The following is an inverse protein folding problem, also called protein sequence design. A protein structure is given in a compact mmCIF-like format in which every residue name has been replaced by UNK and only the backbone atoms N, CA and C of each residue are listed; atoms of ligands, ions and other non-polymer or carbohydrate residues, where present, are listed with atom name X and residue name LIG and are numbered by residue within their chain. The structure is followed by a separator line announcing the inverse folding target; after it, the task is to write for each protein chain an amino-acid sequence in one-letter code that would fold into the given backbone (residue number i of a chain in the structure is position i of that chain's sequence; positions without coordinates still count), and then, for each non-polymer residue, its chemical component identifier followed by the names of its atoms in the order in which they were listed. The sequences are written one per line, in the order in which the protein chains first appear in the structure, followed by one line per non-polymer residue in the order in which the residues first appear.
data_IF_963200374538
#
_entry.id   IF_963200374538
#
_cell.length_a   1.000
_cell.length_b   1.000
_cell.length_c   1.000
_cell.angle_alpha   90.00
_cell.angle_beta   90.00
_cell.angle_gamma   90.00
#
_symmetry.space_group_name_H-M   'P 1'
#
loop_
_entity.id
_entity.type
_entity.pdbx_description
1 polymer ?
#
# COMPACT_ATOMS: atom_id res chain seq x y z
N UNK A 1 11.19 -39.18 10.53
CA UNK A 1 12.78 -39.71 9.97
C UNK A 1 12.88 -40.41 11.21
N UNK A 2 13.96 -41.61 11.36
CA UNK A 2 14.05 -42.25 12.41
C UNK A 2 15.09 -41.39 12.98
N UNK A 3 15.01 -41.23 14.75
CA UNK A 3 16.25 -40.49 15.06
C UNK A 3 17.34 -41.11 15.35
N UNK A 4 18.78 -40.36 14.93
CA UNK A 4 19.85 -40.86 14.84
C UNK A 4 20.86 -41.37 16.51
N UNK A 5 20.57 -43.10 16.34
CA UNK A 5 21.55 -43.03 17.14
C UNK A 5 22.80 -43.68 16.94
N UNK A 6 23.84 -43.46 17.68
CA UNK A 6 25.36 -44.23 17.82
C UNK A 6 25.60 -44.77 19.02
N UNK A 7 26.32 -45.55 18.69
CA UNK A 7 27.07 -46.53 20.02
C UNK A 7 28.38 -46.97 19.93
N UNK A 8 29.67 -46.45 20.89
CA UNK A 8 30.39 -46.58 20.68
C UNK A 8 31.00 -47.85 21.66
N UNK A 9 31.14 -49.02 21.53
CA UNK A 9 32.01 -49.98 21.97
C UNK A 9 33.58 -50.12 22.39
N UNK A 10 34.03 -49.76 23.47
CA UNK A 10 35.17 -49.17 24.29
C UNK A 10 35.07 -50.01 25.33
N UNK A 11 36.39 -50.81 25.08
CA UNK A 11 36.54 -52.40 26.39
C UNK A 11 36.94 -51.26 27.63
N UNK A 12 36.60 -52.65 28.39
CA UNK A 12 37.03 -52.74 30.37
C UNK A 12 38.69 -52.00 30.29
N UNK A 13 38.77 -51.24 31.42
CA UNK A 13 39.86 -51.68 32.28
C UNK A 13 40.17 -50.54 33.03
N UNK A 14 40.11 -51.29 34.37
CA UNK A 14 40.82 -50.70 35.75
C UNK A 14 41.24 -49.25 36.39
N UNK A 15 40.77 -49.30 37.57
CA UNK A 15 40.10 -47.87 37.81
C UNK A 15 41.97 -47.26 39.13
N UNK A 16 41.81 -46.42 39.23
CA UNK A 16 42.72 -45.55 39.90
C UNK A 16 42.29 -44.81 40.80
N UNK A 17 42.66 -44.90 42.35
CA UNK A 17 42.03 -44.01 43.38
C UNK A 17 43.02 -43.08 43.75
N UNK A 18 42.64 -41.58 43.06
CA UNK A 18 43.42 -40.56 43.88
C UNK A 18 42.59 -39.34 44.73
N UNK A 19 42.87 -39.10 45.41
CA UNK A 19 42.54 -38.04 46.62
C UNK A 19 42.94 -36.84 46.74
N UNK A 20 42.31 -35.33 46.57
CA UNK A 20 42.83 -34.30 47.32
C UNK A 20 42.20 -33.10 47.32
N UNK A 21 41.38 -32.63 47.81
CA UNK A 21 41.10 -31.06 48.51
C UNK A 21 41.40 -29.75 47.73
N UNK A 22 40.30 -29.02 47.79
CA UNK A 22 40.08 -27.61 48.09
C UNK A 22 40.14 -26.76 47.35
N UNK A 23 39.59 -25.38 47.71
CA UNK A 23 39.27 -23.94 47.62
C UNK A 23 38.49 -23.32 46.81
N UNK A 24 37.36 -22.88 46.87
CA UNK A 24 37.07 -22.02 45.42
C UNK A 24 37.23 -20.41 45.65
N UNK A 25 36.58 -19.77 44.46
CA UNK A 25 36.08 -18.07 44.57
C UNK A 25 35.27 -18.23 44.15
N UNK A 26 34.73 -17.28 44.47
CA UNK A 26 33.36 -16.39 44.12
C UNK A 26 34.10 -15.23 43.10
N UNK A 27 33.49 -14.53 41.76
CA UNK A 27 33.67 -14.20 41.00
C UNK A 27 32.70 -13.66 39.95
N UNK A 28 31.05 -13.05 40.50
CA UNK A 28 30.18 -12.70 39.36
C UNK A 28 30.62 -12.31 37.84
N UNK A 29 30.12 -12.62 36.40
CA UNK A 29 29.73 -11.36 35.54
C UNK A 29 28.97 -11.65 34.60
N UNK A 30 27.66 -10.93 34.76
CA UNK A 30 26.70 -11.03 33.65
C UNK A 30 27.33 -10.82 31.98
N UNK A 31 27.12 -11.81 31.16
CA UNK A 31 27.44 -12.28 29.80
C UNK A 31 26.39 -12.85 29.08
N UNK A 32 25.07 -12.49 29.03
CA UNK A 32 24.57 -12.99 28.25
C UNK A 32 25.10 -12.32 26.47
N UNK A 33 25.63 -13.64 26.05
CA UNK A 33 25.83 -14.00 24.53
C UNK A 33 25.23 -14.68 23.90
N UNK A 34 24.35 -13.79 22.91
CA UNK A 34 23.66 -14.47 22.08
C UNK A 34 24.93 -14.46 20.97
N UNK A 35 25.13 -15.90 20.42
CA UNK A 35 26.13 -16.29 19.48
C UNK A 35 25.33 -17.55 19.14
N UNK A 36 24.32 -17.55 17.51
CA UNK A 36 24.09 -17.95 16.86
C UNK A 36 25.71 -18.54 16.07
N UNK A 37 26.18 -19.30 15.94
CA UNK A 37 27.54 -19.76 15.17
C UNK A 37 27.42 -21.28 15.14
N UNK A 38 27.39 -21.73 13.27
CA UNK A 38 28.20 -22.81 13.43
C UNK A 38 27.50 -24.11 13.65
N UNK A 39 26.70 -24.86 12.40
CA UNK A 39 27.40 -26.15 12.84
C UNK A 39 28.45 -26.98 13.24
N UNK A 40 28.18 -27.54 14.73
CA UNK A 40 29.08 -28.15 14.89
C UNK A 40 28.40 -29.10 15.81
N UNK A 41 28.40 -30.64 15.34
CA UNK A 41 27.52 -31.72 16.64
C UNK A 41 28.39 -32.40 17.64
N UNK A 42 28.19 -31.30 18.73
CA UNK A 42 28.42 -31.40 19.95
C UNK A 42 27.76 -32.09 21.04
N UNK A 43 28.67 -32.97 21.99
CA UNK A 43 27.68 -33.22 23.05
C UNK A 43 27.32 -32.39 23.88
N UNK A 44 26.13 -32.06 23.87
CA UNK A 44 25.74 -30.97 24.92
C UNK A 44 24.32 -31.65 26.08
N UNK A 45 24.70 -32.76 26.69
CA UNK A 45 24.20 -33.37 27.63
C UNK A 45 23.80 -33.14 29.31
N UNK A 46 22.44 -32.93 29.72
CA UNK A 46 22.46 -32.75 31.24
C UNK A 46 23.40 -33.27 32.31
N UNK A 47 24.43 -34.26 32.13
CA UNK A 47 25.30 -34.40 32.90
C UNK A 47 26.61 -33.09 33.01
N UNK A 48 26.64 -32.21 31.69
CA UNK A 48 27.71 -31.58 32.00
C UNK A 48 29.06 -31.99 31.19
N UNK A 49 28.85 -33.16 30.91
CA UNK A 49 30.32 -34.02 30.26
C UNK A 49 30.10 -33.23 28.70
N UNK A 50 31.06 -33.37 28.09
CA UNK A 50 31.50 -33.63 26.79
C UNK A 50 31.42 -35.14 25.77
N UNK A 51 31.90 -35.94 27.00
CA UNK A 51 32.34 -37.10 26.61
C UNK A 51 31.33 -38.02 25.73
N UNK A 52 32.08 -38.46 24.25
CA UNK A 52 30.73 -39.07 23.59
C UNK A 52 31.16 -40.39 23.75
N UNK A 53 30.71 -41.19 25.10
CA UNK A 53 30.32 -42.70 25.07
C UNK A 53 29.34 -43.14 25.68
N UNK A 54 28.86 -44.26 25.50
CA UNK A 54 27.85 -45.41 25.83
C UNK A 54 26.72 -45.13 24.33
N UNK A 55 25.72 -45.02 24.48
CA UNK A 55 24.98 -44.85 23.82
C UNK A 55 23.83 -43.14 23.82
N UNK A 56 24.09 -42.97 22.53
CA UNK A 56 23.60 -41.13 22.17
C UNK A 56 22.96 -41.08 21.60
N UNK A 57 22.05 -40.05 21.64
CA UNK A 57 20.67 -39.52 20.72
C UNK A 57 21.17 -38.30 20.20
N UNK A 58 20.83 -37.81 19.02
CA UNK A 58 21.09 -36.69 18.38
C UNK A 58 19.61 -35.51 18.66
N UNK A 59 19.65 -34.42 19.23
CA UNK A 59 18.52 -33.44 19.14
C UNK A 59 18.02 -33.23 17.78
N UNK A 60 16.98 -33.29 17.56
CA UNK A 60 16.03 -32.79 16.08
C UNK A 60 16.02 -31.31 15.93
N UNK A 61 16.24 -30.43 16.89
CA UNK A 61 16.13 -28.90 16.90
C UNK A 61 17.70 -28.16 16.63
N UNK A 62 18.84 -28.67 17.57
CA UNK A 62 19.65 -28.21 17.97
C UNK A 62 21.42 -28.62 17.60
N UNK A 63 20.73 -30.62 16.85
CA UNK A 63 21.65 -31.38 16.45
C UNK A 63 22.59 -31.60 17.54
N UNK A 64 22.61 -31.03 19.02
CA UNK A 64 23.88 -31.88 19.77
C UNK A 64 23.47 -33.08 20.36
N UNK A 65 24.19 -33.48 20.78
CA UNK A 65 24.17 -34.54 21.59
C UNK A 65 24.10 -35.34 22.91
N UNK A 66 23.23 -36.08 23.32
CA UNK A 66 23.02 -36.41 24.67
C UNK A 66 23.07 -37.38 24.76
N UNK A 67 23.53 -37.98 26.30
CA UNK A 67 23.66 -39.59 26.43
C UNK A 67 21.86 -40.16 26.98
N UNK A 68 21.73 -41.12 26.23
CA UNK A 68 20.90 -42.14 26.44
C UNK A 68 20.15 -42.24 28.10
N UNK A 69 21.41 -42.63 28.80
CA UNK A 69 21.38 -42.90 30.24
C UNK A 69 20.87 -41.73 30.75
N UNK A 70 21.31 -40.25 30.98
CA UNK A 70 21.49 -39.05 31.27
C UNK A 70 20.25 -38.29 31.17
N UNK A 71 19.60 -38.72 29.80
CA UNK A 71 18.05 -38.40 29.60
C UNK A 71 16.74 -39.12 29.98
N UNK A 72 17.44 -40.52 30.68
CA UNK A 72 16.53 -41.53 31.04
C UNK A 72 15.62 -42.12 30.16
N UNK A 73 16.49 -42.49 28.78
CA UNK A 73 15.30 -43.34 27.88
C UNK A 73 16.42 -44.34 27.64
N UNK A 74 15.27 -45.28 27.31
CA UNK A 74 16.30 -47.04 27.10
C UNK A 74 16.66 -46.74 25.26
N UNK A 75 17.99 -47.62 24.61
CA UNK A 75 18.28 -47.42 23.41
C UNK A 75 17.11 -47.44 22.04
N UNK A 76 16.01 -48.69 23.07
CA UNK A 76 14.87 -48.56 22.04
C UNK A 76 13.55 -47.50 21.92
N UNK A 77 13.98 -46.80 22.92
CA UNK A 77 12.94 -45.52 22.71
C UNK A 77 13.57 -44.65 22.16
N UNK A 78 14.50 -44.62 22.73
CA UNK A 78 15.79 -43.45 21.68
C UNK A 78 15.81 -43.68 20.20
N UNK A 79 15.91 -45.30 19.59
CA UNK A 79 15.69 -45.34 18.38
C UNK A 79 14.48 -45.36 17.49
N UNK A 80 13.35 -45.09 18.13
CA UNK A 80 11.80 -45.28 17.48
C UNK A 80 11.03 -43.89 17.73
N UNK A 81 11.19 -43.14 18.75
CA UNK A 81 11.14 -41.37 18.42
C UNK A 81 11.59 -40.27 18.59
N UNK A 82 11.27 -39.29 18.06
CA UNK A 82 11.92 -38.01 17.62
C UNK A 82 12.60 -37.47 19.13
N UNK A 83 13.51 -37.30 18.98
CA UNK A 83 13.97 -36.51 20.36
C UNK A 83 14.62 -34.86 20.12
N UNK A 84 14.25 -34.10 21.27
CA UNK A 84 14.07 -32.87 21.40
C UNK A 84 14.66 -32.99 22.92
N UNK A 85 16.39 -32.24 23.44
CA UNK A 85 17.02 -31.84 24.30
C UNK A 85 16.24 -31.36 25.39
N UNK A 86 16.64 -31.34 26.95
CA UNK A 86 15.53 -30.37 27.71
C UNK A 86 16.40 -29.34 27.66
N UNK A 87 16.98 -28.80 27.00
CA UNK A 87 17.60 -27.24 26.53
C UNK A 87 16.81 -26.50 25.14
N UNK A 88 16.38 -27.50 24.60
CA UNK A 88 15.78 -27.10 23.51
C UNK A 88 13.68 -26.89 23.78
N UNK A 89 13.37 -27.83 24.65
CA UNK A 89 12.26 -27.90 25.27
C UNK A 89 12.25 -26.71 26.44
N UNK A 90 13.21 -26.32 27.40
CA UNK A 90 12.97 -25.01 28.22
C UNK A 90 13.46 -23.98 27.50
N UNK A 91 13.94 -24.11 26.26
CA UNK A 91 14.11 -22.80 25.70
C UNK A 91 12.43 -22.24 24.69
N UNK A 92 12.12 -23.45 23.93
CA UNK A 92 10.79 -23.50 23.78
C UNK A 92 10.12 -23.00 24.83
N UNK A 93 9.49 -23.27 26.00
CA UNK A 93 8.85 -23.24 27.41
C UNK A 93 9.13 -21.26 27.40
N UNK A 94 10.51 -21.23 27.24
CA UNK A 94 10.33 -19.89 27.89
C UNK A 94 9.95 -18.29 27.01
N UNK A 95 10.41 -19.03 25.45
CA UNK A 95 10.01 -18.23 24.23
C UNK A 95 8.39 -18.21 24.12
N UNK A 96 7.49 -19.13 24.27
CA UNK A 96 6.14 -19.33 24.51
C UNK A 96 5.75 -18.60 26.08
N UNK A 97 6.63 -18.31 27.08
CA UNK A 97 6.59 -17.72 27.82
C UNK A 97 6.06 -15.95 27.71
N UNK A 98 7.16 -15.67 26.92
CA UNK A 98 7.27 -14.62 26.82
C UNK A 98 6.53 -13.74 25.77
N UNK A 99 5.98 -14.68 24.64
CA UNK A 99 5.49 -14.53 23.89
C UNK A 99 3.72 -14.00 24.35
N UNK A 100 3.55 -15.07 25.24
CA UNK A 100 2.72 -15.06 26.32
C UNK A 100 1.79 -13.48 26.96
N UNK A 101 3.15 -12.87 27.79
CA UNK A 101 3.11 -11.63 28.21
C UNK A 101 3.09 -11.05 27.13
N UNK A 102 3.59 -10.74 25.82
CA UNK A 102 3.51 -9.98 24.88
C UNK A 102 1.95 -9.47 24.47
N UNK A 103 1.89 -10.84 23.98
CA UNK A 103 0.45 -10.41 23.84
C UNK A 103 -0.57 -10.22 24.60
N UNK A 104 -0.48 -10.62 26.16
CA UNK A 104 -1.27 -9.63 27.61
C UNK A 104 -1.27 -8.24 27.33
N UNK A 105 0.37 -7.46 27.01
CA UNK A 105 0.77 -6.39 26.62
C UNK A 105 -0.51 -5.65 26.33
N UNK A 106 -0.48 -6.45 24.85
CA UNK A 106 -0.43 -5.41 23.03
C UNK A 106 -2.35 -5.73 23.83
N UNK A 107 -3.15 -6.92 24.14
CA UNK A 107 -4.21 -6.88 23.97
C UNK A 107 -4.69 -5.41 24.93
N UNK A 108 -4.09 -5.31 26.36
CA UNK A 108 -4.04 -4.16 27.20
C UNK A 108 -3.83 -3.02 26.64
N UNK A 109 -2.68 -2.93 25.94
CA UNK A 109 -2.43 -1.54 24.93
C UNK A 109 -3.80 -0.96 23.99
N UNK A 110 -4.50 -1.93 23.63
CA UNK A 110 -5.24 -2.08 22.41
C UNK A 110 -6.80 -1.72 23.40
N UNK A 111 -6.81 -2.03 24.40
CA UNK A 111 -8.06 -1.93 25.29
C UNK A 111 -8.23 -0.46 26.19
N UNK A 112 -6.87 0.20 25.90
CA UNK A 112 -6.39 1.22 26.47
C UNK A 112 -6.47 2.60 25.48
N UNK A 113 -6.35 2.14 24.52
CA UNK A 113 -6.55 2.87 22.95
C UNK A 113 -8.19 3.32 22.75
N UNK A 114 -8.79 1.86 22.51
CA UNK A 114 -10.31 1.76 22.63
C UNK A 114 -10.65 2.96 23.55
N UNK A 115 -10.69 2.84 25.15
CA UNK A 115 -11.11 3.64 26.13
C UNK A 115 -10.59 5.25 25.54
N UNK A 116 -9.59 5.37 25.71
CA UNK A 116 -8.96 6.71 25.05
C UNK A 116 -9.57 7.50 24.41
N UNK A 117 -10.22 6.63 22.72
CA UNK A 117 -10.78 6.81 22.16
C UNK A 117 -12.38 7.27 21.93
N UNK A 118 -13.07 6.23 23.04
CA UNK A 118 -14.62 6.56 23.66
C UNK A 118 -14.65 7.54 24.67
N UNK A 119 -13.49 7.99 25.04
CA UNK A 119 -14.04 9.02 26.33
C UNK A 119 -14.26 10.85 25.99
N UNK A 120 -13.01 11.06 24.62
CA UNK A 120 -13.13 12.18 24.42
C UNK A 120 -13.62 12.88 23.10
N UNK A 121 -13.60 12.07 22.18
CA UNK A 121 -13.76 12.42 20.98
C UNK A 121 -15.49 11.93 20.06
N UNK A 122 -15.81 11.21 20.88
CA UNK A 122 -17.31 10.53 20.06
C UNK A 122 -18.51 11.26 21.07
N UNK A 123 -18.70 11.51 21.96
CA UNK A 123 -19.61 11.87 23.49
C UNK A 123 -19.15 13.65 22.89
N UNK A 124 -18.64 14.22 23.10
CA UNK A 124 -18.46 15.88 22.86
C UNK A 124 -18.81 15.81 20.86
N UNK A 125 -18.39 15.26 19.90
CA UNK A 125 -18.94 15.43 18.46
C UNK A 125 -20.37 15.26 18.39
N UNK A 126 -21.12 13.77 19.36
CA UNK A 126 -22.29 13.55 19.20
C UNK A 126 -23.45 14.55 19.91
N UNK A 127 -22.86 15.21 20.69
CA UNK A 127 -23.62 16.38 21.04
C UNK A 127 -23.33 17.69 20.15
N UNK A 128 -22.62 17.78 20.11
CA UNK A 128 -22.10 19.15 19.04
C UNK A 128 -23.38 18.59 17.37
N UNK A 129 -23.13 17.45 17.19
CA UNK A 129 -23.96 16.64 16.31
C UNK A 129 -25.48 17.20 16.09
N UNK A 130 -25.64 16.82 17.28
CA UNK A 130 -27.43 16.90 18.01
C UNK A 130 -28.05 18.43 18.30
N UNK A 131 -26.60 18.84 18.98
CA UNK A 131 -27.35 20.97 18.75
C UNK A 131 -27.30 21.19 17.69
N UNK A 132 -26.49 21.22 16.52
CA UNK A 132 -26.66 21.45 15.36
C UNK A 132 -27.80 20.66 14.07
N UNK A 133 -28.25 20.05 14.64
CA UNK A 133 -29.53 19.11 14.07
C UNK A 133 -30.50 20.15 14.96
N UNK A 134 -30.79 20.32 15.72
CA UNK A 134 -32.16 21.00 16.79
C UNK A 134 -31.57 22.42 15.76
N UNK A 135 -31.08 23.03 15.70
CA UNK A 135 -30.43 24.29 14.83
C UNK A 135 -31.07 24.01 13.87
N UNK A 136 -30.65 23.46 12.99
CA UNK A 136 -31.52 23.28 11.36
C UNK A 136 -32.80 22.84 11.79
N UNK A 137 -33.24 22.31 12.43
CA UNK A 137 -34.61 21.87 12.99
C UNK A 137 -35.73 23.35 12.76
N UNK A 138 -35.30 24.21 14.00
CA UNK A 138 -35.44 24.95 14.18
C UNK A 138 -35.17 26.50 12.93
N UNK A 139 -34.06 26.54 12.58
CA UNK A 139 -34.05 27.53 11.20
C UNK A 139 -34.90 27.07 10.09
N UNK A 140 -35.36 25.54 10.08
CA UNK A 140 -36.18 25.20 8.84
C UNK A 140 -37.89 25.54 9.21
N UNK A 141 -38.01 25.84 10.65
CA UNK A 141 -39.35 25.92 11.23
C UNK A 141 -39.59 27.47 11.29
N UNK A 142 -38.96 28.31 11.27
CA UNK A 142 -38.97 29.47 10.27
C UNK A 142 -38.94 29.90 9.40
N UNK A 143 -38.66 28.94 8.37
CA UNK A 143 -38.60 29.24 6.82
C UNK A 143 -40.21 28.62 6.59
N UNK A 144 -41.01 28.28 7.51
CA UNK A 144 -42.25 28.18 7.10
C UNK A 144 -43.60 28.84 7.50
N UNK A 145 -43.15 30.14 8.36
CA UNK A 145 -43.52 30.80 8.73
C UNK A 145 -43.37 32.14 8.02
N UNK A 146 -43.62 32.59 6.99
CA UNK A 146 -43.05 33.99 6.09
C UNK A 146 -44.97 33.94 5.46
N UNK A 147 -45.64 34.51 5.37
CA UNK A 147 -47.00 34.37 4.59
C UNK A 147 -46.87 35.22 3.28
N UNK A 148 -47.19 34.55 1.93
CA UNK A 148 -47.76 34.88 1.14
C UNK A 148 -48.07 34.24 -0.24
N UNK A 149 -49.62 33.90 0.26
CA UNK A 149 -50.44 34.21 -1.29
C UNK A 149 -49.91 32.93 -2.39
N UNK A 150 -50.67 31.76 -2.38
CA UNK A 150 -51.81 31.84 -3.74
C UNK A 150 -52.27 30.51 -3.96
N UNK A 151 -53.59 30.14 -3.98
CA UNK A 151 -54.17 28.56 -3.86
C UNK A 151 -54.40 28.23 -5.33
N UNK A 152 -53.80 26.99 -4.95
CA UNK A 152 -55.24 25.59 -5.37
C UNK A 152 -54.86 24.46 -5.59
N UNK A 153 -55.88 24.09 -4.85
CA UNK A 153 -56.01 22.78 -4.68
C UNK A 153 -56.51 21.47 -5.78
N UNK A 154 -55.90 20.44 -6.03
CA UNK A 154 -56.43 19.42 -5.71
C UNK A 154 -55.58 17.60 -6.15
N UNK A 155 -55.89 16.85 -5.46
CA UNK A 155 -56.05 15.56 -5.72
C UNK A 155 -54.61 14.79 -5.81
N UNK A 156 -54.23 14.15 -4.77
CA UNK A 156 -54.36 12.46 -4.77
C UNK A 156 -53.91 12.41 -6.05
N UNK A 157 -52.73 11.13 -5.74
CA UNK A 157 -52.23 9.79 -6.33
C UNK A 157 -50.91 10.09 -7.46
N UNK A 158 -50.35 8.92 -7.29
CA UNK A 158 -49.09 8.74 -8.30
C UNK A 158 -48.02 9.66 -8.98
N UNK A 159 -47.12 9.47 -8.32
CA UNK A 159 -46.04 10.19 -8.49
C UNK A 159 -45.27 8.52 -9.30
N UNK A 160 -44.65 8.97 -10.40
CA UNK A 160 -43.54 8.14 -11.08
C UNK A 160 -42.47 7.58 -10.70
N UNK A 161 -42.26 6.25 -10.92
CA UNK A 161 -40.55 5.69 -10.17
C UNK A 161 -40.06 6.22 -11.43
N UNK A 162 -38.98 7.19 -10.87
CA UNK A 162 -37.97 7.51 -11.70
C UNK A 162 -36.99 6.27 -12.35
N UNK A 163 -36.51 6.55 -13.05
CA UNK A 163 -36.20 4.86 -13.71
C UNK A 163 -34.33 4.73 -12.64
N UNK A 164 -34.60 3.64 -12.13
CA UNK A 164 -33.41 2.93 -11.51
C UNK A 164 -32.56 3.06 -13.24
N UNK A 165 -32.10 3.54 -13.52
CA UNK A 165 -31.12 2.96 -14.40
C UNK A 165 -30.12 1.93 -14.15
N UNK A 166 -30.81 0.84 -15.18
CA UNK A 166 -30.47 -0.42 -15.27
C UNK A 166 -28.61 -0.58 -14.70
N UNK A 167 -27.83 -1.59 -14.18
CA UNK A 167 -27.04 -2.19 -13.44
C UNK A 167 -26.41 -2.48 -14.84
N UNK A 168 -24.82 -1.27 -14.86
CA UNK A 168 -23.30 -1.50 -14.97
C UNK A 168 -22.52 -2.62 -13.83
N UNK A 169 -22.49 -3.64 -14.00
CA UNK A 169 -21.42 -3.85 -13.02
C UNK A 169 -20.33 -3.10 -12.51
N UNK A 170 -20.74 -2.80 -11.12
CA UNK A 170 -20.35 -1.56 -10.50
C UNK A 170 -18.98 -2.01 -9.88
N UNK A 171 -17.61 -2.20 -10.80
CA UNK A 171 -16.55 -2.72 -10.43
C UNK A 171 -15.84 -1.22 -9.70
N UNK A 172 -16.51 -0.28 -10.01
CA UNK A 172 -16.16 0.81 -9.51
C UNK A 172 -16.01 1.61 -7.88
N UNK A 173 -16.24 0.62 -7.27
CA UNK A 173 -16.16 0.98 -5.72
C UNK A 173 -15.17 0.40 -5.40
N UNK A 174 -14.28 -0.58 -5.62
CA UNK A 174 -12.50 -0.89 -5.58
C UNK A 174 -11.77 0.48 -5.69
N UNK A 175 -12.26 1.24 -6.50
CA UNK A 175 -10.71 2.03 -7.09
C UNK A 175 -11.24 3.84 -6.18
N UNK A 176 -12.29 3.89 -5.62
CA UNK A 176 -12.55 5.10 -4.88
C UNK A 176 -11.76 5.41 -3.65
N UNK A 177 -10.79 4.24 -3.23
CA UNK A 177 -9.90 4.47 -2.52
C UNK A 177 -8.24 4.53 -3.09
N UNK A 178 -8.16 4.44 -4.35
CA UNK A 178 -6.66 4.25 -5.00
C UNK A 178 -6.66 5.84 -5.70
N UNK A 179 -5.20 5.78 -5.35
CA UNK A 179 -4.88 7.42 -6.11
C UNK A 179 -3.65 6.80 -6.88
N UNK A 180 -3.12 7.95 -8.06
CA UNK A 180 -1.81 7.54 -8.80
C UNK A 180 -1.24 8.69 -8.23
N UNK A 181 0.07 8.56 -7.74
CA UNK A 181 1.29 10.01 -7.91
C UNK A 181 2.07 9.75 -9.09
N UNK A 182 2.36 10.63 -9.97
CA UNK A 182 2.95 10.67 -10.64
C UNK A 182 4.15 11.73 -10.58
N UNK A 183 5.68 11.82 -10.64
CA UNK A 183 6.76 12.19 -10.96
C UNK A 183 7.18 11.94 -9.45
N UNK A 184 7.60 10.93 -9.03
CA UNK A 184 8.30 10.40 -7.71
C UNK A 184 9.64 9.56 -8.65
N UNK A 185 10.82 10.04 -8.03
CA UNK A 185 12.31 9.11 -9.04
C UNK A 185 11.90 7.80 -8.66
N UNK A 186 12.80 7.24 -9.57
CA UNK A 186 12.66 5.71 -9.70
C UNK A 186 13.87 5.35 -9.39
N UNK A 187 14.67 3.82 -8.66
CA UNK A 187 15.31 3.76 -8.30
C UNK A 187 16.39 3.31 -9.43
N UNK A 188 17.74 2.64 -9.13
CA UNK A 188 18.28 2.64 -9.97
C UNK A 188 18.58 0.96 -10.81
N UNK A 189 18.49 0.84 -11.53
CA UNK A 189 19.05 -0.63 -12.16
C UNK A 189 19.60 -1.89 -11.49
N UNK A 190 18.86 -2.84 -10.91
CA UNK A 190 19.75 -3.71 -10.06
C UNK A 190 18.73 -3.28 -8.48
N UNK A 191 18.33 -2.45 -7.93
CA UNK A 191 17.96 -2.34 -6.85
C UNK A 191 16.76 -3.50 -6.44
N UNK A 192 16.76 -4.16 -5.58
CA UNK A 192 16.08 -5.65 -5.42
C UNK A 192 14.46 -4.87 -4.97
N UNK A 193 13.82 -5.84 -5.30
CA UNK A 193 12.58 -5.58 -5.08
C UNK A 193 11.91 -5.18 -3.82
N UNK A 194 12.92 -5.22 -2.60
CA UNK A 194 12.52 -4.93 -1.38
C UNK A 194 12.72 -4.10 -0.94
N UNK A 195 14.28 -3.45 -1.36
CA UNK A 195 14.49 -2.19 -1.30
C UNK A 195 13.54 -0.79 -2.02
N UNK A 196 13.24 -1.47 -3.46
CA UNK A 196 12.70 -0.48 -3.91
C UNK A 196 11.15 -0.12 -3.45
N UNK A 197 10.48 -1.11 -2.65
CA UNK A 197 9.06 -1.15 -1.79
C UNK A 197 9.12 -0.26 -0.71
N UNK A 198 10.24 -0.52 0.01
CA UNK A 198 10.56 0.64 1.37
C UNK A 198 11.15 2.12 1.00
N UNK A 199 11.83 2.20 -0.43
CA UNK A 199 11.69 3.79 -0.78
C UNK A 199 10.79 3.99 -1.34
N UNK A 200 9.73 3.31 -1.85
CA UNK A 200 8.25 4.12 -2.72
C UNK A 200 7.80 4.20 -1.49
N UNK A 201 7.73 3.70 -0.49
CA UNK A 201 6.98 3.61 0.79
C UNK A 201 7.26 4.88 1.20
N UNK A 202 8.49 4.86 2.25
CA UNK A 202 8.86 6.42 2.54
C UNK A 202 8.52 7.46 1.70
N UNK A 203 9.03 7.55 0.41
CA UNK A 203 8.91 8.90 -0.24
C UNK A 203 7.43 8.91 -0.49
N UNK A 204 6.17 7.91 -0.65
CA UNK A 204 4.82 8.40 -0.59
C UNK A 204 4.82 9.00 1.07
N UNK A 205 4.96 8.23 2.25
CA UNK A 205 4.31 8.50 3.32
C UNK A 205 4.97 9.87 3.77
N UNK A 206 5.93 10.84 3.86
CA UNK A 206 6.97 12.11 3.61
C UNK A 206 5.75 12.79 2.42
N UNK A 207 5.42 12.64 1.08
CA UNK A 207 4.43 13.19 0.30
C UNK A 207 2.87 13.49 1.43
N UNK A 208 2.34 12.23 1.50
CA UNK A 208 1.57 11.73 2.35
C UNK A 208 1.17 12.92 3.66
N UNK A 209 1.93 13.14 4.11
CA UNK A 209 2.22 13.77 5.40
C UNK A 209 2.05 15.37 5.45
N UNK A 210 2.80 15.84 4.49
CA UNK A 210 3.01 16.70 3.45
C UNK A 210 1.50 17.24 3.07
N UNK A 211 0.60 16.71 2.63
CA UNK A 211 -0.84 17.11 2.52
C UNK A 211 -2.30 17.18 3.46
N UNK A 212 -1.95 16.01 4.18
CA UNK A 212 -2.10 15.73 5.38
C UNK A 212 -2.03 14.79 6.37
N UNK A 213 -2.09 15.72 7.32
CA UNK A 213 -1.40 14.63 8.69
C UNK A 213 -2.23 13.55 9.00
N UNK A 214 -3.42 13.99 8.77
CA UNK A 214 -4.25 12.51 9.28
C UNK A 214 -3.87 11.54 8.40
N UNK A 215 -3.62 11.51 7.23
CA UNK A 215 -3.02 10.39 6.49
C UNK A 215 -1.66 9.83 6.48
N UNK A 216 -1.12 8.39 7.16
CA UNK A 216 -0.33 8.10 7.11
C UNK A 216 0.19 6.70 6.24
N UNK A 217 1.47 6.04 7.04
CA UNK A 217 1.69 4.80 6.42
C UNK A 217 0.81 3.80 6.36
N UNK A 218 0.02 4.15 7.85
CA UNK A 218 -1.04 2.75 7.90
C UNK A 218 -2.31 3.12 7.04
N UNK A 219 -2.29 3.97 6.73
CA UNK A 219 -3.47 4.05 6.08
C UNK A 219 -3.59 3.65 4.53
N UNK A 220 -2.01 3.03 4.04
CA UNK A 220 -2.02 2.72 3.14
C UNK A 220 -1.81 1.30 3.30
N UNK A 221 -2.83 0.60 1.90
CA UNK A 221 -3.07 -0.58 2.00
C UNK A 221 -2.21 -1.37 1.27
N UNK A 222 -1.83 -0.61 0.04
CA UNK A 222 -0.51 -1.27 -0.52
C UNK A 222 -0.04 -0.01 -1.46
N UNK A 223 1.33 -0.64 -2.22
CA UNK A 223 1.74 0.41 -2.81
C UNK A 223 2.57 0.27 -4.08
N UNK A 224 2.43 0.48 -5.83
CA UNK A 224 3.09 0.11 -6.74
C UNK A 224 3.62 0.73 -7.68
N UNK A 225 4.80 0.66 -8.44
CA UNK A 225 5.07 1.38 -9.57
C UNK A 225 4.02 0.92 -10.97
N UNK A 226 3.42 1.35 -11.63
CA UNK A 226 2.73 1.22 -12.94
C UNK A 226 3.24 1.33 -14.16
N UNK A 227 3.51 0.28 -15.01
CA UNK A 227 4.31 0.21 -15.75
C UNK A 227 5.49 -0.89 -16.03
N UNK A 228 6.33 -1.29 -17.03
CA UNK A 228 7.52 -1.55 -17.23
C UNK A 228 8.49 -0.05 -16.91
N UNK A 229 9.54 -0.65 -16.00
CA UNK A 229 10.46 -0.13 -15.68
C UNK A 229 11.45 0.66 -16.98
N UNK A 230 12.05 2.02 -16.86
CA UNK A 230 12.53 2.54 -17.85
C UNK A 230 13.58 3.76 -16.69
N UNK A 231 14.72 3.66 -17.25
CA UNK A 231 15.87 4.63 -16.65
C UNK A 231 15.61 5.88 -16.82
N UNK A 232 15.07 6.41 -17.77
CA UNK A 232 14.77 7.65 -18.03
C UNK A 232 13.80 8.17 -18.20
N UNK A 233 12.81 7.75 -17.27
CA UNK A 233 11.34 7.49 -16.80
C UNK A 233 10.72 7.19 -15.61
N UNK A 234 10.51 8.29 -14.88
CA UNK A 234 10.01 8.01 -13.20
C UNK A 234 8.30 7.24 -13.84
N UNK A 235 8.23 5.97 -13.10
CA UNK A 235 6.95 5.52 -13.68
C UNK A 235 6.23 5.92 -12.53
N UNK A 236 4.37 6.31 -12.12
CA UNK A 236 3.38 6.51 -11.86
C UNK A 236 3.37 5.50 -10.66
N UNK A 237 2.76 5.71 -9.19
CA UNK A 237 3.18 4.64 -8.22
C UNK A 237 1.07 4.81 -8.16
N UNK A 238 0.71 3.63 -8.08
CA UNK A 238 -0.55 3.39 -7.48
C UNK A 238 -0.44 3.49 -6.18
N UNK A 239 -1.37 4.03 -5.36
CA UNK A 239 -2.01 3.45 -3.78
C UNK A 239 -2.75 3.73 -3.48
N UNK A 240 -2.94 2.53 -3.06
CA UNK A 240 -4.62 1.95 -2.23
C UNK A 240 -4.78 2.27 -0.73
N UNK A 241 -5.34 3.04 -0.40
CA UNK A 241 -6.23 2.92 0.90
C UNK A 241 -7.17 2.37 1.63
N UNK A 242 -6.82 2.03 2.71
CA UNK A 242 -7.63 1.14 3.35
C UNK A 242 -9.14 1.76 3.60
N UNK A 243 -9.23 3.36 3.67
CA UNK A 243 -10.04 3.60 3.59
C UNK A 243 -10.48 4.65 2.19
N UNK A 244 -11.86 4.84 1.91
CA UNK A 244 -11.66 5.59 0.39
C UNK A 244 -12.08 7.22 0.79
N UNK A 245 -12.22 7.83 2.04
CA UNK A 245 -11.92 8.82 2.64
C UNK A 245 -10.52 9.15 2.65
N UNK A 246 -9.64 8.71 3.05
CA UNK A 246 -8.19 9.16 3.24
C UNK A 246 -7.78 9.56 1.50
N UNK A 247 -8.08 8.22 0.44
CA UNK A 247 -8.08 9.53 -1.08
C UNK A 247 -8.69 10.70 -0.70
N UNK A 248 -9.86 10.66 -0.34
CA UNK A 248 -10.35 11.85 -0.79
C UNK A 248 -10.37 12.90 0.14
N UNK A 249 -9.75 12.84 1.23
CA UNK A 249 -9.11 14.41 2.16
C UNK A 249 -7.52 14.49 1.60
N UNK A 250 -6.99 13.37 0.80
CA UNK A 250 -5.35 13.80 -0.09
C UNK A 250 -5.65 14.40 -1.46
N UNK A 251 -7.16 14.54 -1.72
CA UNK A 251 -7.50 14.77 -3.23
C UNK A 251 -8.08 16.48 -3.04
N UNK A 252 -8.41 16.46 -1.61
CA UNK A 252 -9.23 17.85 -1.35
C UNK A 252 -7.95 18.69 -0.99
N UNK A 253 -6.74 18.42 -0.23
CA UNK A 253 -5.44 19.29 0.38
C UNK A 253 -4.76 18.79 -1.39
N UNK A 254 -4.41 18.32 -1.79
CA UNK A 254 -3.64 18.22 -2.73
C UNK A 254 -2.87 19.73 -3.20
N UNK A 255 -3.73 20.63 -3.51
CA UNK A 255 -3.10 22.28 -3.43
C UNK A 255 -1.74 22.75 -2.65
N UNK A 256 -1.79 21.66 -1.35
CA UNK A 256 -0.40 22.01 -0.71
C UNK A 256 0.64 21.59 -1.42
N UNK A 257 0.34 20.70 -2.74
CA UNK A 257 2.21 20.54 -2.98
C UNK A 257 2.79 21.46 -4.11
N UNK A 258 1.51 22.47 -4.03
CA UNK A 258 2.07 23.17 -5.27
C UNK A 258 3.60 23.97 -5.21
N UNK A 259 4.30 23.96 -4.17
CA UNK A 259 5.77 23.79 -4.10
C UNK A 259 6.30 23.21 -5.06
N UNK A 260 5.73 21.68 -5.20
CA UNK A 260 6.43 20.45 -5.73
C UNK A 260 5.99 20.15 -7.39
N UNK A 261 6.38 21.25 -8.20
CA UNK A 261 5.69 21.28 -9.67
C UNK A 261 5.86 19.99 -10.29
N UNK A 262 6.83 19.43 -9.95
CA UNK A 262 7.26 17.73 -10.11
C UNK A 262 6.26 16.67 -10.32
N UNK A 263 5.46 16.92 -8.55
CA UNK A 263 4.72 16.38 -8.24
C UNK A 263 3.14 16.08 -8.65
N UNK A 264 2.54 15.08 -8.81
CA UNK A 264 1.12 15.43 -9.21
C UNK A 264 0.48 13.92 -8.22
N UNK A 265 -0.76 14.44 -7.84
CA UNK A 265 -1.64 13.24 -7.29
C UNK A 265 -3.08 13.55 -8.00
N UNK A 266 -3.66 11.87 -8.55
CA UNK A 266 -4.57 12.19 -9.14
C UNK A 266 -5.40 11.10 -9.15
N UNK A 267 -6.96 10.80 -8.66
CA UNK A 267 -7.25 10.22 -8.80
C UNK A 267 -7.08 8.86 -9.36
N UNK A 268 -7.08 7.29 -8.90
CA UNK A 268 -7.47 5.98 -10.40
C UNK A 268 -8.17 6.32 -10.94
N UNK A 269 -8.24 6.38 -12.11
CA UNK A 269 -9.53 6.18 -12.98
C UNK A 269 -9.61 4.51 -13.55
N UNK A 270 -11.01 4.40 -13.98
CA UNK A 270 -10.88 3.15 -14.62
C UNK A 270 -10.49 3.52 -16.06
N UNK A 271 -10.31 2.68 -16.96
CA UNK A 271 -9.60 2.57 -18.29
C UNK A 271 -11.02 3.32 -19.38
N UNK A 272 -12.28 3.24 -19.30
CA UNK A 272 -13.02 3.77 -20.13
C UNK A 272 -12.93 5.56 -19.43
N UNK A 273 -13.11 5.83 -18.34
CA UNK A 273 -12.48 7.02 -17.72
C UNK A 273 -11.35 7.64 -18.28
N UNK A 274 -10.11 7.02 -18.11
CA UNK A 274 -8.75 7.46 -18.69
C UNK A 274 -8.76 7.64 -20.28
N UNK A 275 -9.89 6.95 -21.21
CA UNK A 275 -9.95 7.29 -22.71
C UNK A 275 -10.44 8.31 -22.90
N UNK A 276 -11.82 8.52 -21.94
CA UNK A 276 -12.66 9.93 -22.13
C UNK A 276 -11.99 11.08 -22.13
N UNK A 277 -10.79 10.82 -20.86
CA UNK A 277 -10.34 12.25 -20.17
C UNK A 277 -9.09 12.40 -20.79
N UNK A 278 -8.71 11.47 -22.07
CA UNK A 278 -7.63 11.43 -22.87
C UNK A 278 -8.08 12.56 -23.75
N UNK A 279 -9.43 12.21 -24.39
CA UNK A 279 -10.37 12.62 -25.39
C UNK A 279 -10.19 14.24 -24.63
N UNK A 280 -10.89 14.11 -23.70
CA UNK A 280 -11.22 15.97 -23.34
C UNK A 280 -9.96 16.82 -23.39
N UNK A 281 -9.08 16.19 -22.67
CA UNK A 281 -7.48 16.63 -22.48
C UNK A 281 -6.60 17.28 -24.30
N UNK A 282 -7.45 16.29 -25.12
CA UNK A 282 -6.86 16.60 -26.60
C UNK A 282 -7.98 17.58 -26.85
N UNK A 283 -9.19 17.63 -26.71
CA UNK A 283 -10.35 18.48 -26.90
C UNK A 283 -9.81 20.12 -26.28
N UNK A 284 -9.38 20.39 -24.84
CA UNK A 284 -9.11 21.12 -24.28
C UNK A 284 -7.63 22.05 -25.16
N UNK A 285 -6.86 21.17 -25.30
CA UNK A 285 -5.70 21.42 -26.24
C UNK A 285 -5.86 22.25 -27.41
N UNK A 286 -6.99 21.62 -28.46
CA UNK A 286 -7.24 22.03 -29.40
C UNK A 286 -7.97 23.32 -29.26
N UNK A 287 -9.05 23.65 -28.23
CA UNK A 287 -9.42 25.08 -27.74
C UNK A 287 -8.55 26.17 -27.67
N UNK A 288 -8.05 25.45 -26.67
CA UNK A 288 -6.37 26.69 -26.27
C UNK A 288 -5.47 27.33 -27.51
N UNK A 289 -5.66 26.20 -28.22
CA UNK A 289 -5.15 26.75 -29.75
C UNK A 289 -5.54 27.61 -30.73
N UNK A 290 -7.69 27.35 -30.14
CA UNK A 290 -7.86 28.35 -31.03
C UNK A 290 -8.06 29.71 -30.24
N UNK A 291 -7.08 29.92 -29.69
CA UNK A 291 -7.32 31.22 -28.45
C UNK A 291 -8.32 31.52 -27.58
N UNK A 292 -8.67 30.44 -26.89
CA UNK A 292 -9.45 30.79 -25.43
C UNK A 292 -8.82 29.92 -24.60
N UNK A 293 -9.08 31.33 -23.50
CA UNK A 293 -8.67 31.33 -22.42
C UNK A 293 -8.74 29.60 -21.27
N UNK A 294 -7.55 29.18 -20.81
CA UNK A 294 -7.39 28.26 -20.25
C UNK A 294 -8.73 27.90 -19.19
N UNK A 295 -8.53 28.94 -18.39
CA UNK A 295 -9.65 29.18 -17.08
C UNK A 295 -11.16 29.19 -17.61
N UNK A 296 -11.82 29.10 -19.10
CA UNK A 296 -12.63 29.29 -19.37
C UNK A 296 -13.08 28.14 -19.81
N UNK A 297 -12.10 26.99 -20.30
CA UNK A 297 -12.30 25.29 -19.92
C UNK A 297 -11.77 25.15 -18.95
N UNK A 298 -13.37 24.18 -19.08
CA UNK A 298 -13.39 23.17 -17.65
C UNK A 298 -13.68 22.00 -17.93
N UNK A 299 -13.28 21.04 -17.22
CA UNK A 299 -13.74 19.31 -17.75
C UNK A 299 -14.60 18.70 -16.38
N UNK A 300 -15.20 18.17 -16.67
CA UNK A 300 -16.12 17.98 -15.34
C UNK A 300 -16.64 16.37 -15.87
N UNK A 301 -16.25 15.16 -15.45
CA UNK A 301 -16.83 14.25 -15.65
C UNK A 301 -16.45 13.71 -16.83
N UNK A 302 -17.44 12.89 -17.74
CA UNK A 302 -16.91 13.05 -19.43
C UNK A 302 -17.46 13.99 -20.26
N UNK A 303 -17.19 14.83 -19.37
CA UNK A 303 -17.83 16.50 -20.56
C UNK A 303 -17.01 17.77 -20.23
N UNK A 304 -16.80 18.83 -21.40
CA UNK A 304 -16.16 19.89 -21.97
C UNK A 304 -16.95 20.91 -21.68
N UNK A 305 -16.84 22.18 -21.25
CA UNK A 305 -17.64 23.41 -21.06
C UNK A 305 -16.79 24.60 -21.41
N UNK A 306 -16.93 25.60 -22.02
CA UNK A 306 -16.37 26.20 -22.41
C UNK A 306 -17.37 28.06 -21.82
N UNK A 307 -16.72 28.26 -21.09
CA UNK A 307 -17.44 29.80 -20.28
C UNK A 307 -18.95 29.10 -19.98
N UNK A 308 -18.88 28.02 -19.06
CA UNK A 308 -19.62 27.23 -18.32
C UNK A 308 -20.93 26.39 -19.51
N UNK A 309 -20.58 26.99 -20.54
CA UNK A 309 -22.06 26.64 -22.04
C UNK A 309 -20.88 24.75 -22.19
N UNK A 310 -21.63 23.91 -22.24
CA UNK A 310 -21.25 22.31 -23.01
C UNK A 310 -20.75 22.14 -24.31
N UNK A 311 -19.85 22.29 -24.01
CA UNK A 311 -18.74 22.23 -25.74
C UNK A 311 -19.25 20.77 -26.11
N UNK A 312 -18.86 19.79 -25.58
CA UNK A 312 -19.29 18.48 -25.66
C UNK A 312 -18.90 17.39 -24.91
N UNK A 313 -18.86 16.02 -25.26
CA UNK A 313 -19.40 14.92 -24.55
C UNK A 313 -18.30 14.06 -24.55
N UNK A 314 -18.16 12.96 -23.98
CA UNK A 314 -17.68 11.57 -24.52
C UNK A 314 -18.64 10.51 -24.09
N UNK A 315 -18.86 9.75 -25.25
CA UNK A 315 -19.93 8.71 -25.02
C UNK A 315 -19.68 7.56 -25.64
N UNK A 316 -19.38 6.25 -25.20
CA UNK A 316 -18.63 5.55 -26.07
C UNK A 316 -17.24 5.42 -26.56
N UNK A 317 -16.61 6.04 -26.03
CA UNK A 317 -14.94 6.21 -26.25
C UNK A 317 -14.84 7.41 -27.39
N UNK A 318 -15.96 7.64 -28.15
CA UNK A 318 -15.51 9.11 -29.17
C UNK A 318 -16.36 10.18 -28.53
N UNK A 319 -15.62 11.19 -29.11
CA UNK A 319 -16.00 12.75 -28.35
C UNK A 319 -17.28 13.26 -29.31
N UNK A 320 -18.51 13.58 -28.61
CA UNK A 320 -19.68 14.46 -29.50
C UNK A 320 -19.18 15.82 -28.91
N UNK A 321 -19.33 16.64 -29.75
CA UNK A 321 -19.83 18.28 -29.96
C UNK A 321 -21.44 18.77 -29.44
N UNK A 322 -21.34 19.56 -28.56
CA UNK A 322 -22.57 19.82 -28.10
C UNK A 322 -23.47 20.96 -29.58
N UNK A 323 -24.66 20.50 -29.08
CA UNK A 323 -25.41 21.32 -30.44
C UNK A 323 -25.22 22.57 -29.76
N UNK A 324 -25.36 23.87 -29.92
CA UNK A 324 -26.26 25.36 -29.49
C UNK A 324 -27.37 24.93 -29.23
N UNK A 325 -27.91 25.37 -28.29
CA UNK A 325 -29.33 25.99 -28.05
C UNK A 325 -30.09 26.99 -29.13
N UNK A 326 -30.25 26.64 -29.65
CA UNK A 326 -30.48 27.73 -30.90
C UNK A 326 -30.99 27.36 -32.41
N UNK A 327 -31.05 26.00 -32.75
CA UNK A 327 -32.01 25.86 -33.97
C UNK A 327 -32.41 24.39 -33.70
N UNK A 328 -33.65 24.75 -33.74
CA UNK A 328 -34.78 23.59 -33.94
C UNK A 328 -35.54 24.03 -35.19
N UNK A 329 -35.01 23.57 -36.52
CA UNK A 329 -36.10 22.96 -37.14
C UNK A 329 -35.60 22.35 -38.50
N UNK A 330 -35.40 20.97 -38.46
CA UNK A 330 -35.91 20.42 -40.05
C UNK A 330 -35.10 21.11 -41.59
N UNK A 331 -34.34 19.82 -41.71
CA UNK A 331 -34.79 19.09 -42.86
C UNK A 331 -33.66 17.82 -43.25
N UNK A 332 -34.39 16.55 -42.59
CA UNK A 332 -33.94 15.26 -44.24
C UNK A 332 -33.98 15.88 -45.34
N UNK A 333 -32.65 16.35 -46.37
CA UNK A 333 -32.50 15.00 -47.74
C UNK A 333 -31.13 15.04 -47.44
N UNK A 334 -31.22 13.62 -48.29
CA UNK A 334 -30.32 12.51 -49.38
C UNK A 334 -29.38 13.85 -49.98
N UNK A 335 -28.03 13.59 -50.22
CA UNK A 335 -27.68 13.25 -51.63
C UNK A 335 -26.17 12.61 -51.36
N UNK A 336 -25.66 11.48 -52.67
CA UNK A 336 -24.55 11.39 -52.53
C UNK A 336 -23.73 12.01 -53.93
N UNK A 337 -22.37 12.70 -53.60
CA UNK A 337 -21.07 12.39 -55.14
C UNK A 337 -20.20 13.53 -54.32
N UNK A 338 -18.74 12.41 -53.88
CA UNK A 338 -17.99 12.38 -55.30
C UNK A 338 -17.58 13.78 -55.89
N UNK A 339 -16.15 14.04 -55.12
CA UNK A 339 -15.38 14.76 -56.07
C UNK A 339 -14.02 14.51 -55.60
N UNK A 340 -12.95 13.35 -56.39
CA UNK A 340 -11.95 13.16 -56.39
C UNK A 340 -10.96 15.22 -56.82
N UNK A 341 -9.88 15.26 -55.77
CA UNK A 341 -8.97 14.83 -57.15
C UNK A 341 -7.11 15.66 -56.16
N UNK A 342 -6.02 14.69 -56.51
CA UNK A 342 -4.68 15.59 -56.78
C UNK A 342 -3.77 16.13 -55.58
N UNK A 343 -3.12 14.91 -55.17
CA UNK A 343 -1.87 15.02 -55.44
C UNK A 343 -0.63 16.07 -56.07
N UNK A 344 0.70 16.50 -55.48
CA UNK A 344 1.61 15.53 -55.30
C UNK A 344 2.94 15.88 -54.35
N UNK A 345 4.25 14.74 -53.65
CA UNK A 345 4.22 14.99 -52.37
C UNK A 345 5.51 15.94 -52.30
N UNK A 346 5.87 16.30 -51.33
CA UNK A 346 7.43 17.08 -50.58
C UNK A 346 7.97 16.24 -49.35
N UNK A 347 9.39 15.40 -49.99
CA UNK A 347 10.61 14.67 -49.50
C UNK A 347 11.17 15.58 -48.34
N UNK A 348 11.02 16.04 -47.52
CA UNK A 348 12.12 16.88 -46.99
C UNK A 348 12.96 16.20 -45.81
N UNK A 349 14.19 15.45 -46.16
CA UNK A 349 15.19 15.21 -44.84
C UNK A 349 15.41 15.73 -43.97
N UNK A 350 16.07 14.63 -42.34
CA UNK A 350 16.26 14.61 -41.45
C UNK A 350 17.53 16.12 -41.65
N UNK A 351 17.59 16.90 -40.14
CA UNK A 351 18.49 17.74 -39.58
C UNK A 351 19.43 16.64 -39.02
N UNK A 352 21.13 17.30 -39.45
CA UNK A 352 22.30 16.99 -39.02
C UNK A 352 22.56 17.75 -37.67
N UNK A 353 22.87 16.69 -37.01
CA UNK A 353 23.48 17.41 -35.44
C UNK A 353 24.72 17.72 -35.29
N UNK A 354 25.14 19.09 -35.24
CA UNK A 354 26.78 19.28 -35.48
C UNK A 354 26.92 18.46 -33.46
N UNK A 355 28.30 17.53 -33.98
CA UNK A 355 29.09 17.24 -32.61
C UNK A 355 29.94 17.59 -31.66
N UNK A 356 29.85 17.97 -30.44
CA UNK A 356 30.36 18.23 -29.34
C UNK A 356 32.14 18.30 -29.38
N UNK A 357 32.33 19.86 -28.97
CA UNK A 357 33.86 19.78 -29.02
C UNK A 357 34.27 19.01 -28.15
N UNK A 358 35.64 18.42 -28.27
CA UNK A 358 36.62 17.68 -27.83
C UNK A 358 37.26 18.60 -26.42
N UNK A 359 37.05 17.74 -25.46
CA UNK A 359 37.59 18.63 -23.92
C UNK A 359 39.19 17.54 -23.69
N UNK A 360 40.47 18.23 -23.72
CA UNK A 360 41.80 18.22 -23.48
C UNK A 360 41.82 17.74 -22.15
N UNK A 361 42.49 17.11 -21.51
CA UNK A 361 43.11 17.01 -20.24
C UNK A 361 43.89 17.87 -19.81
N UNK A 362 44.53 18.47 -18.51
CA UNK A 362 45.31 18.90 -18.48
C UNK A 362 46.14 18.36 -17.81
N UNK A 363 47.53 18.47 -18.00
CA UNK A 363 49.22 17.95 -17.46
C UNK A 363 49.17 18.50 -16.37
N UNK A 364 49.93 17.13 -16.25
CA UNK A 364 50.41 16.91 -14.48
C UNK A 364 52.19 17.81 -14.71
N UNK A 365 51.91 18.83 -13.79
CA UNK A 365 53.35 19.06 -13.26
C UNK A 365 53.34 19.64 -11.64
#
# INVERSE_FOLDING_TARGET
MPPKLKSKSGTTATGNKQTSTSKGKDSGSSGVSGAQSGSHSTVNCVCGSPIDSGHMVECESCSCWSHVQCIGLSPSCASTYPYICPFCVRLLVTNLSELRSEVAFLRNKIESIESSFSTTSTSSISSEIESINDQLRLLSSRVDSSPDTSQTQTNTSETPSRPVSNHTVNHDGSRRGNLVITGLPECPQGTTRVDRFLKDQETVASILSTVSPSVNSQSVKDLFRLGRYRPDQSRPILVKFFRSWDATVVLRNKSKLADSPNISIRPDLSPSQKTARSLLLRERRTLMTSGNNAGDIKIRGNKIFLRDSLYGEVNNNSFVRALAPGDSDTSNTTDSATVSSTLPPSRVSPPVTPSPPTVTPPSFQ
#
